data_IF_034229153825
#
_entry.id   IF_034229153825
#
_cell.length_a   1.000
_cell.length_b   1.000
_cell.length_c   1.000
_cell.angle_alpha   90.00
_cell.angle_beta   90.00
_cell.angle_gamma   90.00
#
_symmetry.space_group_name_H-M   'P 1'
#
loop_
_entity.id
_entity.type
_entity.pdbx_description
1 polymer ?
#
# COMPACT_ATOMS: atom_id res chain seq x y z
N UNK A 1 -12.99 -2.43 12.08
CA UNK A 1 -13.26 -2.49 10.73
C UNK A 1 -12.18 -2.37 9.55
N UNK A 2 -11.74 -1.34 9.66
CA UNK A 2 -10.72 -0.75 9.15
C UNK A 2 -9.56 -1.41 9.00
N UNK A 3 -8.92 -1.95 9.61
CA UNK A 3 -7.81 -3.16 9.71
C UNK A 3 -7.86 -4.12 8.60
N UNK A 4 -9.13 -4.86 8.41
CA UNK A 4 -9.57 -5.89 7.53
C UNK A 4 -9.72 -5.37 6.08
N UNK A 5 -10.09 -4.26 5.51
CA UNK A 5 -10.34 -3.65 4.90
C UNK A 5 -8.97 -3.14 4.29
N UNK A 6 -8.05 -3.00 4.72
CA UNK A 6 -6.67 -2.61 4.80
C UNK A 6 -6.00 -4.03 4.14
N UNK A 7 -6.09 -4.90 4.73
CA UNK A 7 -5.25 -6.04 4.85
C UNK A 7 -6.22 -6.78 2.93
N UNK A 8 -7.38 -6.38 2.69
CA UNK A 8 -8.17 -6.56 1.78
C UNK A 8 -7.59 -6.37 0.74
N UNK A 9 -7.53 -5.06 0.39
CA UNK A 9 -6.47 -4.01 -0.35
C UNK A 9 -5.17 -4.22 -0.59
N UNK A 10 -4.20 -4.55 0.27
CA UNK A 10 -2.87 -5.37 0.32
C UNK A 10 -3.09 -6.39 -0.52
N UNK A 11 -3.71 -7.28 -0.01
CA UNK A 11 -3.82 -8.61 -0.86
C UNK A 11 -4.28 -8.56 -2.46
N UNK A 12 -5.15 -7.31 -2.45
CA UNK A 12 -5.21 -6.64 -4.04
C UNK A 12 -3.99 -6.11 -4.88
N UNK A 13 -3.17 -5.41 -4.10
CA UNK A 13 -1.86 -4.93 -4.39
C UNK A 13 -1.12 -5.98 -4.93
N UNK A 14 -0.57 -7.23 -3.77
CA UNK A 14 -0.05 -8.32 -4.21
C UNK A 14 -1.06 -9.09 -6.14
N UNK A 15 -1.63 -8.90 -5.87
CA UNK A 15 -2.38 -9.69 -6.75
C UNK A 15 -2.48 -8.71 -8.09
N UNK A 16 -2.52 -7.87 -7.94
CA UNK A 16 -1.64 -6.72 -9.29
C UNK A 16 -0.39 -7.03 -9.81
N UNK A 17 0.30 -6.93 -9.01
CA UNK A 17 1.62 -7.24 -8.90
C UNK A 17 2.16 -8.09 -9.77
N UNK A 18 1.26 -9.73 -9.38
CA UNK A 18 1.59 -10.80 -10.12
C UNK A 18 0.84 -10.83 -11.84
N UNK A 19 -0.17 -10.01 -11.81
CA UNK A 19 -0.52 -10.21 -13.03
C UNK A 19 0.13 -9.01 -13.59
N UNK A 20 0.48 -7.79 -13.64
CA UNK A 20 1.47 -6.83 -13.95
C UNK A 20 2.40 -6.47 -13.19
N UNK A 21 3.70 -7.07 -13.20
CA UNK A 21 5.13 -6.48 -12.81
C UNK A 21 5.53 -5.67 -12.93
N UNK A 22 5.78 -5.11 -11.52
CA UNK A 22 6.56 -3.62 -11.92
C UNK A 22 8.33 -3.67 -12.50
N UNK A 23 8.80 -2.65 -12.75
CA UNK A 23 9.96 -2.17 -12.72
C UNK A 23 10.59 -2.78 -11.65
N UNK A 24 11.61 -3.97 -11.59
CA UNK A 24 12.37 -4.33 -10.62
C UNK A 24 12.34 -3.53 -8.99
N UNK A 25 12.86 -1.98 -8.94
CA UNK A 25 13.09 -1.40 -8.29
C UNK A 25 12.06 -0.92 -7.33
N UNK A 26 10.68 -1.05 -8.05
CA UNK A 26 8.94 -0.34 -7.53
C UNK A 26 8.29 -1.58 -7.37
N UNK A 27 8.87 -2.71 -8.17
CA UNK A 27 8.74 -4.00 -7.27
C UNK A 27 8.62 -4.41 -6.15
N UNK A 28 9.98 -4.40 -5.52
CA UNK A 28 10.73 -4.68 -4.01
C UNK A 28 10.22 -3.53 -3.51
N UNK A 29 10.61 -2.41 -3.34
CA UNK A 29 9.89 -1.12 -2.64
C UNK A 29 8.24 -1.57 -2.38
N UNK A 30 7.49 -1.66 -2.58
CA UNK A 30 5.99 -2.24 -2.97
C UNK A 30 5.94 -3.00 -2.29
N UNK A 31 6.57 -4.13 -2.73
CA UNK A 31 6.20 -5.71 -1.92
C UNK A 31 6.83 -5.59 -0.14
N UNK A 32 8.06 -4.67 -0.48
CA UNK A 32 8.43 -4.39 0.97
C UNK A 32 7.76 -4.23 2.06
N UNK A 33 6.88 -2.60 1.30
CA UNK A 33 5.58 -1.49 2.03
C UNK A 33 4.82 -2.65 2.77
N UNK A 34 4.21 -3.15 1.38
CA UNK A 34 2.93 -4.13 1.87
C UNK A 34 2.87 -5.10 3.11
N UNK A 35 4.44 -6.06 2.64
CA UNK A 35 4.32 -6.68 3.73
C UNK A 35 4.60 -6.28 5.46
N UNK A 36 5.68 -4.81 5.38
CA UNK A 36 5.66 -4.06 6.44
C UNK A 36 4.30 -3.75 6.90
N UNK A 37 3.40 -3.30 6.30
CA UNK A 37 1.79 -2.78 6.85
C UNK A 37 1.01 -4.13 7.09
N UNK A 38 1.42 -4.82 6.66
CA UNK A 38 0.84 -6.33 7.68
C UNK A 38 1.23 -6.54 8.61
N UNK A 39 2.61 -6.58 9.06
CA UNK A 39 3.23 -6.97 10.27
C UNK A 39 2.66 -5.63 11.42
N UNK A 40 2.60 -4.13 10.29
CA UNK A 40 1.80 -3.50 11.16
C UNK A 40 0.29 -3.54 11.98
N UNK A 41 -0.60 -3.99 10.82
CA UNK A 41 -1.79 -4.10 10.84
C UNK A 41 -1.93 -5.16 12.19
N UNK A 42 -0.92 -6.04 12.50
CA UNK A 42 -0.91 -6.92 13.92
C UNK A 42 -0.44 -6.49 15.19
N UNK A 43 0.58 -5.32 15.20
CA UNK A 43 0.69 -4.77 15.87
C UNK A 43 -0.24 -3.24 16.58
N UNK A 44 -0.60 -2.92 17.56
CA UNK A 44 -1.27 -1.89 18.26
C UNK A 44 -0.31 -0.52 18.11
N UNK A 45 0.57 -0.25 17.52
CA UNK A 45 1.41 0.48 17.33
C UNK A 45 0.91 2.15 16.60
N UNK A 46 0.96 3.07 16.82
CA UNK A 46 0.12 4.18 15.82
C UNK A 46 1.51 4.62 14.71
N UNK A 47 2.59 4.46 15.66
CA UNK A 47 3.85 4.84 14.77
C UNK A 47 4.38 5.00 13.53
N UNK A 48 3.95 4.08 12.69
CA UNK A 48 4.58 4.13 11.30
C UNK A 48 3.20 4.45 10.65
N UNK A 49 2.16 4.64 10.50
CA UNK A 49 0.98 5.40 9.90
C UNK A 49 1.53 6.26 8.65
N UNK A 50 2.39 7.27 9.16
CA UNK A 50 2.56 8.52 8.54
C UNK A 50 3.36 8.07 7.13
N UNK A 51 4.47 7.13 7.81
CA UNK A 51 5.83 6.62 7.29
C UNK A 51 5.65 6.36 6.10
N UNK A 52 4.03 5.38 6.43
CA UNK A 52 3.37 4.40 5.22
C UNK A 52 2.32 4.73 4.35
N UNK A 53 1.87 6.02 4.51
CA UNK A 53 1.55 7.10 3.95
C UNK A 53 1.98 7.99 2.98
N UNK A 54 3.22 8.32 3.23
CA UNK A 54 4.35 9.16 2.36
C UNK A 54 4.91 8.08 1.66
N UNK A 55 5.18 6.89 1.73
CA UNK A 55 5.29 5.66 1.05
C UNK A 55 4.79 5.94 -0.45
N UNK A 56 3.37 5.31 0.37
CA UNK A 56 2.33 4.93 -0.61
C UNK A 56 2.20 5.93 -1.72
N UNK A 57 1.74 7.31 -1.00
CA UNK A 57 1.56 8.17 -2.28
C UNK A 57 2.64 8.35 -2.86
N UNK A 58 4.30 7.91 -2.67
CA UNK A 58 5.30 8.29 -3.51
C UNK A 58 5.10 7.01 -4.60
N UNK A 59 4.69 6.14 -4.31
CA UNK A 59 5.02 4.90 -5.07
C UNK A 59 3.37 5.04 -6.18
N UNK A 60 2.26 5.66 -5.78
CA UNK A 60 1.59 6.04 -6.33
C UNK A 60 1.59 7.02 -7.52
N UNK A 61 2.21 8.02 -7.65
CA UNK A 61 2.56 9.03 -8.88
C UNK A 61 3.67 8.41 -9.31
N UNK A 62 4.59 7.68 -8.43
CA UNK A 62 5.63 6.94 -9.64
C UNK A 62 4.98 5.61 -10.37
N UNK A 63 3.19 5.09 -10.19
CA UNK A 63 3.33 4.06 -11.18
C UNK A 63 2.02 4.43 -11.65
N UNK A 64 1.33 5.61 -11.28
CA UNK A 64 0.09 6.47 -11.86
C UNK A 64 -0.18 6.38 -13.78
N UNK A 65 1.24 6.61 -14.09
CA UNK A 65 1.37 6.74 -15.76
C UNK A 65 1.43 5.30 -16.40
N UNK A 66 1.99 4.58 -15.99
CA UNK A 66 2.28 3.29 -16.29
C UNK A 66 1.11 2.29 -15.69
N UNK A 67 0.70 2.23 -14.61
CA UNK A 67 -0.31 1.15 -13.59
C UNK A 67 -1.01 1.85 -13.22
N UNK A 68 -2.30 2.52 -13.82
CA UNK A 68 -3.36 3.49 -13.10
C UNK A 68 -4.21 2.45 -12.42
N UNK A 69 -4.40 1.05 -12.30
CA UNK A 69 -4.79 0.07 -11.94
C UNK A 69 -4.34 0.01 -10.21
N UNK A 70 -2.82 -0.08 -10.50
CA UNK A 70 -2.20 -0.31 -9.18
C UNK A 70 -2.11 1.23 -8.26
N UNK A 71 -1.82 2.49 -9.61
CA UNK A 71 -2.08 3.30 -8.54
C UNK A 71 -3.60 3.75 -7.79
N UNK A 72 -4.69 3.15 -8.04
CA UNK A 72 -6.04 3.46 -7.37
C UNK A 72 -5.87 2.21 -6.13
N UNK A 73 -4.97 1.38 -6.37
CA UNK A 73 -5.22 0.45 -5.32
C UNK A 73 -4.78 1.20 -3.92
N UNK A 74 -3.18 1.87 -4.57
CA UNK A 74 -2.22 2.62 -3.55
C UNK A 74 -2.87 3.68 -2.96
N UNK A 75 -4.16 4.82 -3.78
CA UNK A 75 -4.79 5.90 -3.31
C UNK A 75 -5.63 4.63 -1.89
N UNK A 76 -6.25 4.27 -2.62
CA UNK A 76 -7.12 3.17 -1.26
C UNK A 76 -6.80 3.03 -0.29
N UNK A 77 -5.49 2.37 -0.29
CA UNK A 77 -4.70 2.23 1.04
C UNK A 77 -3.82 3.40 2.07
N UNK A 78 -4.07 4.43 0.85
CA UNK A 78 -3.64 5.86 1.48
C UNK A 78 -4.83 6.35 2.13
N UNK A 79 -5.72 6.60 1.64
CA UNK A 79 -7.24 6.65 2.30
C UNK A 79 -7.83 6.08 3.14
N UNK A 80 -7.68 4.75 3.14
CA UNK A 80 -8.34 3.67 4.76
C UNK A 80 -6.88 4.06 5.81
N UNK A 81 -5.70 4.12 5.59
CA UNK A 81 -4.71 4.35 6.51
C UNK A 81 -5.04 5.74 7.19
N UNK A 82 -5.05 6.91 6.25
CA UNK A 82 -5.36 8.61 6.73
C UNK A 82 -6.82 8.30 7.80
N UNK A 83 -7.66 7.35 7.77
CA UNK A 83 -8.70 7.24 8.19
C UNK A 83 -8.87 6.51 9.29
N UNK A 84 -7.42 5.74 9.35
CA UNK A 84 -6.94 5.39 10.87
C UNK A 84 -6.31 6.15 11.95
N UNK A 85 -5.58 6.85 11.31
CA UNK A 85 -4.85 7.97 12.13
C UNK A 85 -5.66 9.16 12.57
N UNK A 86 -7.18 9.71 12.08
CA UNK A 86 -8.22 10.47 12.30
C UNK A 86 -8.76 10.03 13.81
#
# INVERSE_FOLDING_TARGET
>A
MSKQLIGDEIARARSHLQQQPLPPAHQDELTRTLADMELHLQVPEPAKTEEFLDTLRGLEARVEAEHPLLAGVLGNLVRLLGNMGV
#
